data_IF_674221324715
#
_entry.id   IF_674221324715
#
_cell.length_a   1.000
_cell.length_b   1.000
_cell.length_c   1.000
_cell.angle_alpha   90.00
_cell.angle_beta   90.00
_cell.angle_gamma   90.00
#
_symmetry.space_group_name_H-M   'P 1'
#
loop_
_entity.id
_entity.type
_entity.pdbx_description
1 polymer ?
#
# COMPACT_ATOMS: atom_id res chain seq x y z
N UNK A 1 -0.04 12.26 14.43
CA UNK A 1 0.25 10.63 14.49
C UNK A 1 -0.11 9.93 15.38
N UNK A 2 0.31 10.43 16.78
CA UNK A 2 -0.26 9.77 18.47
C UNK A 2 -1.56 8.96 18.20
N UNK A 3 -2.43 10.25 18.21
CA UNK A 3 -3.83 10.08 18.19
C UNK A 3 -3.99 8.53 17.27
N UNK A 4 -3.80 8.84 16.08
CA UNK A 4 -3.80 7.86 15.36
C UNK A 4 -3.61 6.94 15.47
N UNK A 5 -2.78 6.20 16.13
CA UNK A 5 -2.04 4.94 16.73
C UNK A 5 -2.70 4.40 17.96
N UNK A 6 -2.72 5.68 18.34
CA UNK A 6 -3.33 5.02 20.28
C UNK A 6 -4.67 4.58 20.60
N UNK A 7 -5.35 6.02 19.94
CA UNK A 7 -6.35 6.70 20.24
C UNK A 7 -7.36 6.14 19.42
N UNK A 8 -7.19 6.09 17.69
CA UNK A 8 -7.93 5.55 17.15
C UNK A 8 -8.95 4.40 16.02
N UNK A 9 -7.99 3.18 17.07
CA UNK A 9 -8.65 1.93 16.71
C UNK A 9 -7.12 2.09 15.77
N UNK A 10 -6.40 2.54 14.85
CA UNK A 10 -5.68 2.14 13.69
C UNK A 10 -4.13 1.20 14.32
N UNK A 11 -4.07 1.58 15.54
CA UNK A 11 -2.71 1.02 15.90
C UNK A 11 -2.44 -0.48 15.16
N UNK A 12 -3.12 -1.50 15.10
CA UNK A 12 -2.95 -2.64 14.51
C UNK A 12 -2.86 -2.49 12.58
N UNK A 13 -3.66 -1.48 12.06
CA UNK A 13 -3.55 -1.45 10.62
C UNK A 13 -1.69 -0.68 10.44
N UNK A 14 -1.56 0.42 11.22
CA UNK A 14 -0.11 1.32 11.09
C UNK A 14 0.97 0.43 10.97
N UNK A 15 0.76 -0.28 12.09
CA UNK A 15 1.80 -1.51 12.33
C UNK A 15 1.83 -2.65 11.44
N UNK A 16 0.95 -3.20 10.73
CA UNK A 16 0.99 -3.63 9.45
C UNK A 16 1.83 -3.44 8.50
N UNK A 17 0.96 -2.51 8.22
CA UNK A 17 1.70 -1.25 7.06
C UNK A 17 2.81 -0.86 7.60
N UNK A 18 3.79 -1.01 8.58
CA UNK A 18 4.99 -0.42 8.86
C UNK A 18 5.99 -1.79 8.80
N UNK A 19 5.52 -2.85 9.69
CA UNK A 19 5.90 -4.44 9.09
C UNK A 19 6.11 -4.34 7.58
N UNK A 20 5.43 -4.16 6.86
CA UNK A 20 5.60 -4.31 5.48
C UNK A 20 6.67 -3.65 4.72
N UNK A 21 6.85 -2.21 5.65
CA UNK A 21 7.61 -1.26 4.91
C UNK A 21 9.13 -2.05 5.16
N UNK A 22 9.47 -2.53 6.74
CA UNK A 22 10.54 -2.81 7.35
C UNK A 22 11.04 -3.98 6.15
N UNK A 23 10.03 -4.89 6.07
CA UNK A 23 10.28 -6.33 5.02
C UNK A 23 11.13 -6.63 3.87
N UNK A 24 10.07 -5.09 3.71
CA UNK A 24 10.91 -5.13 2.10
C UNK A 24 11.67 -4.19 1.53
N UNK A 25 12.31 -3.46 2.94
CA UNK A 25 13.46 -2.68 2.82
C UNK A 25 13.38 -1.27 2.20
N UNK A 26 11.86 -1.17 2.08
CA UNK A 26 11.57 0.43 1.74
C UNK A 26 12.14 1.39 2.40
N UNK A 27 12.87 2.54 1.99
CA UNK A 27 13.76 3.50 2.68
C UNK A 27 13.61 4.75 1.76
N UNK A 28 13.89 5.93 2.48
CA UNK A 28 13.92 7.31 2.21
C UNK A 28 13.81 7.67 0.73
N UNK A 29 15.28 6.64 -0.11
CA UNK A 29 15.60 6.69 -1.50
C UNK A 29 15.11 5.63 -2.45
N UNK A 30 14.39 5.37 -1.60
CA UNK A 30 13.20 3.89 -2.77
C UNK A 30 12.61 4.90 -3.79
N UNK A 31 12.34 4.05 -4.81
CA UNK A 31 11.99 4.59 -6.29
C UNK A 31 10.42 4.66 -5.97
N UNK A 32 9.74 5.23 -6.42
CA UNK A 32 8.24 5.35 -6.75
C UNK A 32 8.11 5.47 -8.23
N UNK A 33 6.94 4.25 -8.79
CA UNK A 33 6.69 4.62 -10.08
C UNK A 33 5.02 4.82 -9.99
N UNK A 34 4.33 5.70 -10.53
CA UNK A 34 3.57 5.78 -10.22
C UNK A 34 2.23 5.25 -11.67
N UNK A 35 1.47 4.16 -11.38
CA UNK A 35 0.99 3.45 -12.26
C UNK A 35 -0.88 4.14 -12.37
N UNK A 36 -0.99 4.60 -11.87
CA UNK A 36 -2.20 5.67 -11.73
C UNK A 36 -2.70 6.41 -10.93
N UNK A 37 -3.26 7.85 -11.46
CA UNK A 37 -3.73 8.74 -10.98
C UNK A 37 -4.80 9.48 -10.86
N UNK A 38 -5.88 8.57 -10.62
CA UNK A 38 -6.98 9.25 -10.90
C UNK A 38 -8.04 10.30 -9.66
N UNK A 39 -9.15 10.67 -9.73
CA UNK A 39 -9.65 11.16 -8.38
C UNK A 39 -10.16 9.94 -7.52
N UNK A 40 -10.79 8.92 -7.85
CA UNK A 40 -10.63 7.86 -6.86
C UNK A 40 -10.21 6.41 -6.85
N UNK A 41 -8.48 7.00 -7.53
CA UNK A 41 -7.72 5.90 -7.60
C UNK A 41 -6.15 6.09 -7.94
N UNK A 42 -5.61 5.85 -6.48
CA UNK A 42 -3.93 5.81 -7.26
C UNK A 42 -3.23 4.81 -6.26
N UNK A 43 -2.24 4.37 -7.78
CA UNK A 43 -2.00 2.99 -7.46
C UNK A 43 -0.49 3.68 -7.65
N UNK A 44 0.28 3.17 -6.48
CA UNK A 44 2.24 3.12 -7.20
C UNK A 44 2.75 2.00 -6.41
N UNK A 45 3.75 1.84 -7.14
CA UNK A 45 4.81 0.41 -7.51
C UNK A 45 6.08 1.26 -6.85
N UNK A 46 6.32 0.32 -5.51
CA UNK A 46 7.78 0.92 -4.53
C UNK A 46 8.71 0.38 -4.69
N UNK A 47 9.55 0.35 -5.28
CA UNK A 47 11.57 -0.39 -5.32
C UNK A 47 10.97 -1.84 -6.05
N UNK A 48 10.06 -1.79 -7.24
CA UNK A 48 9.42 -3.18 -7.70
C UNK A 48 8.86 -3.77 -6.74
N UNK A 49 8.87 -4.00 -6.06
CA UNK A 49 8.66 -4.96 -4.51
C UNK A 49 7.08 -4.61 -3.86
N UNK A 50 6.48 -3.62 -3.44
CA UNK A 50 5.28 -3.40 -2.97
C UNK A 50 4.48 -2.53 -3.91
N UNK A 51 3.30 -2.63 -3.89
CA UNK A 51 2.19 -1.75 -4.54
C UNK A 51 1.21 -1.38 -3.67
N UNK A 52 0.86 0.28 -3.82
CA UNK A 52 -0.28 0.51 -2.68
C UNK A 52 -0.90 0.70 -3.27
N UNK A 53 -2.28 0.99 -3.06
CA UNK A 53 -3.76 1.07 -3.24
C UNK A 53 -4.38 2.45 -2.29
N UNK A 54 -4.42 3.44 -3.37
CA UNK A 54 -5.73 4.03 -2.12
C UNK A 54 -6.85 4.01 -3.14
N UNK A 55 -8.17 5.09 -2.51
CA UNK A 55 -9.32 5.85 -2.83
C UNK A 55 -10.38 4.56 -3.02
N UNK A 56 -11.29 5.02 -3.32
CA UNK A 56 -13.07 4.20 -3.50
C UNK A 56 -12.98 3.36 -3.92
N UNK A 57 -12.18 3.84 -5.45
CA UNK A 57 -12.51 2.62 -6.63
C UNK A 57 -12.21 0.90 -6.47
N UNK A 58 -12.87 0.14 -5.87
CA UNK A 58 -12.49 -1.31 -5.78
C UNK A 58 -11.84 -2.33 -6.68
N UNK A 59 -11.84 -1.83 -7.83
CA UNK A 59 -11.53 -2.59 -9.01
C UNK A 59 -10.14 -1.91 -9.11
N UNK A 60 -9.07 -2.53 -8.62
CA UNK A 60 -7.26 -2.42 -9.27
C UNK A 60 -7.22 -3.66 -9.55
N UNK A 61 -8.00 -5.06 -9.81
CA UNK A 61 -7.05 -6.23 -10.51
C UNK A 61 -6.47 -6.36 -12.23
N UNK A 62 -6.98 -5.67 -12.29
CA UNK A 62 -6.23 -5.26 -13.81
C UNK A 62 -5.09 -4.17 -13.99
N UNK A 63 -5.10 -3.70 -13.23
CA UNK A 63 -4.15 -2.75 -12.85
C UNK A 63 -2.51 -3.52 -11.90
N UNK A 64 -2.76 -4.52 -11.05
CA UNK A 64 -1.70 -5.07 -10.82
C UNK A 64 -1.02 -5.98 -11.58
N UNK A 65 0.44 -5.70 -11.71
CA UNK A 65 1.29 -6.53 -12.95
C UNK A 65 1.37 -8.15 -11.78
N UNK A 66 1.43 -9.18 -12.82
CA UNK A 66 1.67 -10.26 -12.32
C UNK A 66 2.67 -10.92 -11.25
N UNK A 67 2.63 -11.43 -10.74
CA UNK A 67 4.22 -11.71 -9.57
C UNK A 67 3.47 -10.97 -8.46
N UNK A 68 2.39 -10.15 -8.07
CA UNK A 68 2.19 -9.60 -6.66
C UNK A 68 1.04 -10.14 -6.50
N UNK A 69 0.91 -10.57 -4.52
CA UNK A 69 0.41 -10.94 -3.80
C UNK A 69 -0.34 -9.55 -2.84
N UNK A 70 -1.64 -9.71 -2.28
CA UNK A 70 -2.03 -8.95 -1.60
C UNK A 70 -2.13 -9.51 -0.33
N UNK A 71 -1.10 -8.51 0.22
CA UNK A 71 -0.90 -8.93 1.89
C UNK A 71 -1.79 -8.07 2.95
N UNK A 72 -2.50 -6.89 2.59
CA UNK A 72 -3.51 -6.28 3.67
C UNK A 72 -4.15 -5.57 2.66
N UNK A 73 -5.38 -5.22 3.49
CA UNK A 73 -6.36 -4.29 2.66
C UNK A 73 -7.44 -3.42 3.73
N UNK A 74 -7.93 -2.66 3.32
CA UNK A 74 -8.75 -1.87 4.52
C UNK A 74 -9.65 -0.61 3.67
N UNK A 75 -10.24 0.25 4.15
CA UNK A 75 -11.31 1.26 3.90
C UNK A 75 -10.40 1.81 3.03
N UNK A 76 -10.97 1.79 1.68
CA UNK A 76 -10.06 2.51 0.84
C UNK A 76 -8.57 2.74 0.41
N UNK A 77 -8.21 1.28 0.74
CA UNK A 77 -6.77 1.16 1.03
C UNK A 77 -6.19 -0.28 0.46
N UNK A 78 -5.38 -0.90 -0.14
CA UNK A 78 -4.98 -2.27 -0.50
C UNK A 78 -3.27 -2.55 -0.43
N UNK A 79 -2.54 -2.72 -0.21
CA UNK A 79 -1.45 -3.34 -0.37
C UNK A 79 -0.99 -4.65 -0.89
N UNK A 80 0.24 -4.44 -1.73
CA UNK A 80 0.57 -6.14 -2.72
C UNK A 80 1.86 -5.93 -2.46
N UNK A 81 2.26 -7.35 -2.62
CA UNK A 81 4.17 -7.38 -1.94
C UNK A 81 4.50 -8.85 -3.56
N UNK A 82 5.69 -8.47 -4.51
CA UNK A 82 6.29 -9.38 -4.74
C UNK A 82 6.10 -11.05 -4.66
N UNK A 83 5.89 -11.59 -5.09
CA UNK A 83 5.87 -13.15 -4.78
C UNK A 83 7.33 -13.77 -5.10
#
# INVERSE_FOLDING_TARGET
>A
FYDHYFDWGLAREIKMLSGIRAKNGIKPGSAVEILVADKDLYVAKIDGKVIAKIGSRVDAGGLIPPGFRMVTSGKDYAVWEKV
#
